data_IF_790628044665
#
_entry.id   IF_790628044665
#
_cell.length_a   1.000
_cell.length_b   1.000
_cell.length_c   1.000
_cell.angle_alpha   90.00
_cell.angle_beta   90.00
_cell.angle_gamma   90.00
#
_symmetry.space_group_name_H-M   'P 1'
#
loop_
_entity.id
_entity.type
_entity.pdbx_description
1 polymer ?
#
# COMPACT_ATOMS: atom_id res chain seq x y z
N UNK A 1 0.77 16.32 -6.65
CA UNK A 1 2.12 15.71 -5.65
C UNK A 1 2.18 14.30 -5.59
N UNK A 2 1.37 13.82 -5.25
CA UNK A 2 1.62 12.44 -4.49
C UNK A 2 0.34 11.66 -5.20
N UNK A 3 0.17 11.85 -6.76
CA UNK A 3 -0.10 10.53 -7.73
C UNK A 3 1.10 9.89 -8.80
N UNK A 4 1.90 9.43 -8.25
CA UNK A 4 3.09 8.37 -8.77
C UNK A 4 2.72 8.01 -10.09
N UNK A 5 1.59 7.99 -10.90
CA UNK A 5 1.23 7.35 -12.07
C UNK A 5 1.24 8.20 -13.10
N UNK A 6 0.93 9.47 -13.05
CA UNK A 6 1.03 10.71 -13.58
C UNK A 6 2.21 11.43 -13.92
N UNK A 7 3.44 10.86 -13.63
CA UNK A 7 4.21 11.09 -13.70
C UNK A 7 5.35 9.80 -15.14
N UNK A 8 4.53 9.10 -15.26
CA UNK A 8 4.74 7.87 -16.38
C UNK A 8 4.06 8.12 -18.06
N UNK A 9 4.85 8.25 -18.96
CA UNK A 9 4.06 8.24 -20.44
C UNK A 9 3.43 7.62 -20.69
N UNK A 10 3.25 5.96 -20.61
CA UNK A 10 2.94 4.94 -20.73
C UNK A 10 1.61 4.41 -20.49
N UNK A 11 1.21 5.41 -19.42
CA UNK A 11 -0.03 4.51 -18.65
C UNK A 11 -1.12 4.88 -19.58
N UNK A 12 -2.14 4.27 -19.20
CA UNK A 12 -3.50 4.65 -19.63
C UNK A 12 -4.37 5.56 -18.93
N UNK A 13 -4.35 6.55 -19.39
CA UNK A 13 -4.43 8.01 -18.22
C UNK A 13 -6.07 7.85 -18.38
N UNK A 14 -6.95 7.70 -18.82
CA UNK A 14 -8.40 7.23 -18.83
C UNK A 14 -8.88 6.39 -17.12
N UNK A 15 -7.30 5.49 -16.66
CA UNK A 15 -7.56 5.23 -15.17
C UNK A 15 -7.56 6.22 -14.10
N UNK A 16 -7.23 7.32 -14.37
CA UNK A 16 -6.52 8.43 -13.49
C UNK A 16 -8.34 8.99 -13.48
N UNK A 17 -8.66 8.65 -11.76
CA UNK A 17 -10.19 9.00 -11.82
C UNK A 17 -9.65 9.61 -10.17
N UNK A 18 -11.18 10.70 -10.55
CA UNK A 18 -11.55 11.60 -8.83
C UNK A 18 -11.73 10.17 -7.98
N UNK A 19 -11.57 10.45 -6.75
CA UNK A 19 -11.27 9.31 -5.78
C UNK A 19 -13.05 9.05 -5.73
N UNK A 20 -14.20 9.77 -6.22
CA UNK A 20 -15.26 9.49 -6.06
C UNK A 20 -15.66 8.22 -6.59
N UNK A 21 -14.77 7.70 -7.96
CA UNK A 21 -15.21 6.78 -8.65
C UNK A 21 -15.41 5.16 -8.17
N UNK A 22 -14.15 5.49 -6.71
CA UNK A 22 -13.69 4.25 -5.75
C UNK A 22 -15.51 3.81 -5.39
N UNK A 23 -15.88 4.99 -4.61
CA UNK A 23 -17.73 4.64 -4.07
C UNK A 23 -18.70 4.06 -5.32
N UNK A 24 -18.73 4.43 -6.66
CA UNK A 24 -19.31 4.50 -7.38
C UNK A 24 -19.02 2.24 -7.78
N UNK A 25 -17.51 2.17 -7.89
CA UNK A 25 -17.34 1.10 -8.42
C UNK A 25 -17.77 -0.04 -7.32
N UNK A 26 -17.45 0.43 -6.15
CA UNK A 26 -17.73 -0.16 -4.89
C UNK A 26 -19.04 -1.00 -4.97
N UNK A 27 -19.99 0.24 -4.60
CA UNK A 27 -21.80 -0.01 -5.03
C UNK A 27 -21.96 -0.74 -6.30
N UNK A 28 -21.95 -0.38 -7.13
CA UNK A 28 -21.64 -1.64 -8.70
C UNK A 28 -21.00 -3.05 -8.41
N UNK A 29 -20.36 -3.03 -7.78
CA UNK A 29 -19.55 -4.34 -8.19
C UNK A 29 -18.36 -4.41 -9.34
N UNK A 30 -17.88 -3.71 -9.35
CA UNK A 30 -17.62 -3.49 -10.75
C UNK A 30 -15.91 -2.82 -10.73
N UNK A 31 -15.14 -2.80 -9.09
CA UNK A 31 -13.73 -3.04 -8.58
C UNK A 31 -12.71 -3.37 -9.98
N UNK A 32 -11.58 -2.51 -10.14
CA UNK A 32 -10.97 -3.22 -10.89
C UNK A 32 -9.98 -4.30 -9.77
N UNK A 33 -9.24 -5.03 -10.69
CA UNK A 33 -8.08 -6.29 -9.95
C UNK A 33 -7.24 -5.35 -9.28
N UNK A 34 -6.77 -4.38 -9.47
CA UNK A 34 -5.98 -3.31 -8.96
C UNK A 34 -6.17 -1.89 -8.54
N UNK A 35 -6.40 -1.00 -7.59
CA UNK A 35 -6.70 -0.18 -7.33
C UNK A 35 -5.31 0.57 -6.39
N UNK A 36 -4.85 2.14 -7.05
CA UNK A 36 -4.26 2.75 -6.21
C UNK A 36 -5.14 3.99 -5.46
N UNK A 37 -5.31 4.16 -4.54
CA UNK A 37 -6.15 5.29 -3.86
C UNK A 37 -5.07 6.08 -3.35
N UNK A 38 -5.21 7.25 -3.36
CA UNK A 38 -4.66 8.17 -2.53
C UNK A 38 -5.93 9.40 -2.13
N UNK A 39 -6.18 9.20 -1.03
CA UNK A 39 -6.60 10.54 -0.39
C UNK A 39 -5.85 12.14 -0.46
N UNK A 40 -7.07 13.24 -0.28
CA UNK A 40 -6.51 14.56 -0.41
C UNK A 40 -5.86 14.88 0.75
N UNK A 41 -5.27 15.92 0.82
CA UNK A 41 -4.40 16.32 1.33
C UNK A 41 -4.70 16.74 2.96
N UNK A 42 -6.43 16.88 3.13
CA UNK A 42 -6.81 16.81 4.29
C UNK A 42 -7.45 15.50 5.08
N UNK A 43 -7.16 14.70 4.06
CA UNK A 43 -7.56 12.99 4.26
C UNK A 43 -6.72 12.33 4.39
N UNK A 44 -5.51 12.60 4.05
CA UNK A 44 -3.76 11.56 4.13
C UNK A 44 -3.11 11.55 5.44
N UNK A 45 -3.77 11.83 6.34
CA UNK A 45 -2.85 11.97 7.65
C UNK A 45 -1.48 13.16 7.80
N UNK A 46 -1.72 13.62 6.71
CA UNK A 46 -0.28 14.91 6.58
C UNK A 46 -1.04 16.76 7.09
N UNK A 47 -1.96 17.26 6.06
CA UNK A 47 -2.36 18.62 6.71
C UNK A 47 -3.22 18.31 7.91
N UNK A 48 -3.28 17.22 8.31
CA UNK A 48 -4.41 17.46 9.50
C UNK A 48 -4.71 16.20 10.42
N UNK A 49 -5.33 16.03 11.30
CA UNK A 49 -5.25 15.40 12.76
C UNK A 49 -5.27 13.73 12.33
N UNK A 50 -4.38 12.99 12.94
CA UNK A 50 -5.30 11.68 13.13
C UNK A 50 -6.69 11.12 12.85
N UNK A 51 -7.13 11.68 13.61
CA UNK A 51 -8.98 11.40 14.45
C UNK A 51 -9.64 11.63 12.61
N UNK A 52 -9.04 12.69 11.91
CA UNK A 52 -9.30 13.10 10.70
C UNK A 52 -9.29 11.87 9.43
N UNK A 53 -7.85 11.12 9.70
CA UNK A 53 -7.74 10.41 8.51
C UNK A 53 -8.22 8.68 8.84
N UNK A 54 -8.64 8.90 10.42
CA UNK A 54 -9.16 7.50 10.30
C UNK A 54 -11.01 7.71 10.56
N UNK A 55 -11.18 9.16 10.46
CA UNK A 55 -13.09 9.32 10.23
C UNK A 55 -12.96 8.59 8.56
N UNK A 56 -12.21 9.49 7.18
CA UNK A 56 -11.89 8.88 6.55
C UNK A 56 -12.08 7.49 6.50
N UNK A 57 -10.96 7.03 6.67
CA UNK A 57 -11.16 5.25 6.82
C UNK A 57 -12.35 4.85 7.32
N UNK A 58 -13.11 4.87 8.26
CA UNK A 58 -14.14 4.60 8.22
C UNK A 58 -15.41 4.83 7.48
N UNK A 59 -15.03 5.70 6.39
CA UNK A 59 -15.95 6.25 5.90
C UNK A 59 -16.04 5.25 4.00
N UNK A 60 -14.50 5.71 3.81
CA UNK A 60 -14.34 5.06 3.08
C UNK A 60 -13.89 3.51 2.51
N UNK A 61 -13.50 3.09 3.40
CA UNK A 61 -12.82 1.85 3.52
C UNK A 61 -13.80 0.81 4.41
N UNK A 62 -14.34 1.11 5.43
CA UNK A 62 -15.05 0.32 5.88
C UNK A 62 -16.04 -0.20 4.98
N UNK A 63 -16.83 0.35 4.26
CA UNK A 63 -17.52 -0.60 3.58
C UNK A 63 -17.07 -1.61 2.22
N UNK A 64 -15.98 -1.29 1.83
CA UNK A 64 -15.20 -2.18 1.03
C UNK A 64 -14.56 -3.18 1.64
N UNK A 65 -13.81 -3.09 3.64
CA UNK A 65 -14.01 -4.20 3.87
C UNK A 65 -15.49 -5.30 4.56
N UNK A 66 -16.73 -4.56 4.82
CA UNK A 66 -17.68 -5.11 4.70
C UNK A 66 -18.10 -5.94 3.48
N UNK A 67 -17.89 -5.54 2.04
CA UNK A 67 -18.00 -6.69 0.57
C UNK A 67 -17.58 -7.90 0.78
N UNK A 68 -18.15 -8.44 0.29
CA UNK A 68 -17.81 -9.95 -0.05
C UNK A 68 -15.77 -10.47 -0.94
N UNK A 69 -15.40 -9.37 -0.92
CA UNK A 69 -14.77 -9.42 -1.21
C UNK A 69 -13.37 -9.28 -0.24
N UNK A 70 -13.87 -8.99 0.96
CA UNK A 70 -12.58 -8.58 2.04
C UNK A 70 -13.75 -10.13 3.26
N UNK A 71 -14.96 -10.63 2.76
CA UNK A 71 -15.16 -11.57 3.65
C UNK A 71 -14.97 -12.92 3.44
N UNK A 72 -15.65 -13.58 4.13
CA UNK A 72 -15.65 -15.50 4.15
C UNK A 72 -15.26 -16.19 2.65
N UNK A 73 -14.37 -16.41 1.81
CA UNK A 73 -14.06 -16.64 0.35
C UNK A 73 -13.61 -15.92 -0.75
N UNK A 74 -13.64 -14.68 -0.19
CA UNK A 74 -13.17 -13.60 -1.05
C UNK A 74 -11.17 -13.40 -0.67
N UNK A 75 -10.59 -13.01 -1.30
CA UNK A 75 -9.26 -13.31 -1.95
C UNK A 75 -9.02 -11.75 -2.01
N UNK A 76 -9.07 -10.92 -1.72
CA UNK A 76 -8.62 -9.30 -1.82
C UNK A 76 -7.61 -9.01 -1.28
N UNK A 77 -6.67 -8.37 -0.67
CA UNK A 77 -5.80 -7.95 -0.30
C UNK A 77 -6.11 -6.15 -0.04
N UNK A 78 -5.82 -5.48 0.75
CA UNK A 78 -6.25 -4.13 1.20
C UNK A 78 -4.59 -4.00 1.65
N UNK A 79 -3.59 -2.40 1.58
CA UNK A 79 -2.44 -2.34 1.90
C UNK A 79 -2.48 -0.93 2.20
N UNK A 80 -2.55 -0.52 3.91
CA UNK A 80 -2.70 0.88 4.12
C UNK A 80 -1.09 1.23 4.74
N UNK A 81 -0.55 1.98 3.75
CA UNK A 81 0.59 2.78 4.04
C UNK A 81 1.23 4.22 3.99
N UNK A 82 2.14 4.93 4.25
CA UNK A 82 2.49 5.93 4.16
C UNK A 82 3.57 6.44 3.04
N UNK A 83 3.77 7.46 2.69
CA UNK A 83 5.19 7.53 1.74
C UNK A 83 6.38 8.10 1.97
N UNK A 84 6.02 8.86 3.53
CA UNK A 84 7.17 9.25 4.40
C UNK A 84 6.82 9.01 5.61
N UNK A 85 7.81 9.19 6.67
CA UNK A 85 7.58 9.54 8.01
C UNK A 85 7.62 11.21 8.50
N UNK A 86 7.20 11.35 9.30
CA UNK A 86 7.12 12.95 9.77
C UNK A 86 8.77 13.36 10.21
N UNK A 87 9.66 12.66 10.09
CA UNK A 87 11.12 12.87 10.43
C UNK A 87 11.48 13.00 11.62
N UNK A 88 10.23 12.94 12.78
CA UNK A 88 10.62 12.61 13.87
C UNK A 88 11.43 11.08 14.02
N UNK A 89 10.76 9.88 13.23
CA UNK A 89 11.42 8.38 13.86
C UNK A 89 13.37 8.51 13.46
N UNK A 90 13.47 7.27 14.13
CA UNK A 90 15.03 6.49 14.42
C UNK A 90 15.12 5.76 14.10
N UNK A 91 16.09 4.96 13.54
CA UNK A 91 16.94 5.83 12.78
C UNK A 91 16.38 6.46 11.49
N UNK A 92 16.85 7.80 11.12
CA UNK A 92 16.47 8.17 10.08
C UNK A 92 17.62 8.45 9.10
N UNK A 93 18.07 8.09 8.12
CA UNK A 93 19.44 8.01 6.91
C UNK A 93 18.81 8.15 5.60
N UNK A 94 18.97 8.94 4.52
CA UNK A 94 18.89 8.82 3.22
C UNK A 94 20.42 8.39 2.69
N UNK A 95 20.26 7.65 1.57
CA UNK A 95 21.25 7.00 0.84
C UNK A 95 20.64 7.08 -0.96
N UNK A 96 20.96 6.83 -2.04
CA UNK A 96 21.14 6.68 -3.19
C UNK A 96 21.34 5.72 -3.50
N UNK A 97 22.10 4.59 -2.79
CA UNK A 97 21.63 3.33 -2.92
C UNK A 97 20.18 2.25 -2.58
N UNK A 98 19.72 2.00 -3.80
CA UNK A 98 18.23 1.05 -3.09
C UNK A 98 18.97 -0.05 -1.91
N UNK A 99 17.94 -0.39 -1.13
CA UNK A 99 17.94 -1.06 -0.01
C UNK A 99 19.00 -0.88 1.14
N UNK A 100 20.08 0.14 0.94
CA UNK A 100 20.73 0.47 2.00
C UNK A 100 20.49 2.01 3.18
N UNK A 101 19.09 2.20 2.31
CA UNK A 101 18.42 3.41 3.18
C UNK A 101 17.82 3.18 4.69
N UNK A 102 17.93 3.35 5.35
CA UNK A 102 17.53 3.01 6.73
C UNK A 102 15.79 3.92 6.82
N UNK A 103 15.90 4.70 5.81
CA UNK A 103 14.53 6.09 5.60
C UNK A 103 14.21 6.55 6.66
N UNK A 104 12.83 6.37 6.67
CA UNK A 104 12.09 6.57 7.73
C UNK A 104 11.05 5.40 8.50
N UNK A 105 10.59 5.39 9.28
CA UNK A 105 9.42 4.13 9.43
C UNK A 105 8.43 4.77 9.50
N UNK A 106 7.67 3.69 8.93
CA UNK A 106 6.02 3.92 8.36
C UNK A 106 5.23 3.42 8.94
N UNK A 107 3.85 3.48 9.15
CA UNK A 107 2.78 2.15 9.63
C UNK A 107 2.75 1.72 8.39
N UNK A 108 2.44 0.44 7.92
CA UNK A 108 1.96 -0.45 7.12
C UNK A 108 1.03 -1.77 7.61
N UNK A 109 -0.39 -1.59 7.38
CA UNK A 109 -1.26 -2.28 7.87
C UNK A 109 -1.72 -3.49 6.44
N UNK A 110 -1.73 -5.08 6.43
CA UNK A 110 -1.86 -5.41 5.35
C UNK A 110 -3.32 -6.21 5.79
N UNK A 111 -4.03 -6.01 5.13
CA UNK A 111 -5.85 -6.66 5.41
C UNK A 111 -6.49 -7.08 4.27
N UNK A 112 -6.10 -8.85 4.55
CA UNK A 112 -7.05 -9.65 3.93
C UNK A 112 -7.91 -10.59 4.55
N UNK A 113 -8.89 -11.68 3.60
CA UNK A 113 -9.62 -12.48 4.23
C UNK A 113 -8.37 -13.96 4.47
N UNK A 114 -7.04 -13.76 3.90
CA UNK A 114 -5.93 -14.95 3.84
C UNK A 114 -5.15 -14.65 4.52
N UNK A 115 -5.25 -13.46 5.36
CA UNK A 115 -4.34 -12.82 5.78
C UNK A 115 -3.99 -13.43 7.77
N UNK A 116 -3.20 -13.75 8.59
CA UNK A 116 -3.25 -13.95 10.30
C UNK A 116 -3.70 -12.86 10.57
N UNK A 117 -4.72 -13.20 11.28
CA UNK A 117 -5.19 -12.46 12.10
C UNK A 117 -4.32 -11.66 12.97
N UNK A 118 -4.12 -10.37 13.52
CA UNK A 118 -3.51 -9.66 14.59
C UNK A 118 -2.17 -10.03 14.33
N UNK A 119 -1.31 -10.13 13.56
CA UNK A 119 -0.61 -11.07 13.23
C UNK A 119 0.74 -9.23 13.15
N UNK A 120 2.08 -9.34 13.43
CA UNK A 120 2.80 -8.49 13.36
C UNK A 120 4.38 -8.94 12.87
N UNK A 121 4.40 -8.40 12.09
CA UNK A 121 5.55 -9.46 11.28
C UNK A 121 7.00 -9.26 12.35
N UNK A 122 7.90 -9.88 12.44
CA UNK A 122 9.09 -10.13 12.80
C UNK A 122 10.19 -10.73 11.85
N UNK A 123 9.64 -10.83 10.46
CA UNK A 123 10.30 -11.08 9.38
C UNK A 123 10.87 -9.62 8.56
N UNK A 124 11.16 -9.67 7.29
CA UNK A 124 12.08 -8.90 6.65
C UNK A 124 12.32 -9.29 5.43
N UNK A 125 12.96 -7.96 4.86
CA UNK A 125 13.91 -8.55 3.42
C UNK A 125 15.22 -8.23 3.96
N UNK A 126 16.61 -9.02 4.09
CA UNK A 126 18.02 -9.52 4.35
C UNK A 126 18.71 -8.11 3.77
N UNK A 127 18.13 -8.12 2.34
CA UNK A 127 18.77 -6.87 1.42
C UNK A 127 18.22 -5.52 1.99
N UNK A 128 17.83 -5.15 2.62
CA UNK A 128 17.54 -3.86 3.84
C UNK A 128 17.98 -3.81 4.64
N UNK A 129 17.98 -2.56 5.09
CA UNK A 129 18.32 -1.89 6.76
C UNK A 129 17.60 -2.57 7.85
N UNK A 130 18.58 -3.23 8.84
CA UNK A 130 17.85 -4.01 10.14
C UNK A 130 16.79 -5.17 9.75
N UNK A 131 17.18 -5.82 8.63
CA UNK A 131 15.95 -6.76 7.86
C UNK A 131 14.48 -6.28 7.95
N UNK A 132 14.38 -4.83 7.53
CA UNK A 132 13.12 -4.36 7.53
C UNK A 132 12.50 -4.64 5.76
N UNK A 133 11.31 -4.80 5.52
CA UNK A 133 10.15 -4.37 4.46
C UNK A 133 10.37 -2.81 4.35
N UNK A 134 10.50 -2.54 2.82
CA UNK A 134 10.32 -1.34 2.40
C UNK A 134 9.77 -1.71 1.16
N UNK A 135 9.26 0.23 0.93
CA UNK A 135 8.33 0.12 -0.32
C UNK A 135 8.00 -0.77 -1.75
N UNK A 136 9.56 -1.33 -1.65
CA UNK A 136 9.79 -2.10 -3.15
C UNK A 136 9.10 -3.76 -2.32
N UNK A 137 9.28 -3.60 -1.33
CA UNK A 137 8.44 -4.94 -0.57
C UNK A 137 7.53 -4.92 -0.84
N UNK A 138 6.60 -3.99 -0.83
CA UNK A 138 5.06 -3.95 -1.18
C UNK A 138 4.81 -4.10 -2.54
N UNK A 139 5.47 -3.53 -3.48
CA UNK A 139 5.46 -3.41 -4.82
C UNK A 139 5.32 -5.62 -5.19
N UNK A 140 6.45 -5.72 -4.84
CA UNK A 140 6.68 -6.86 -4.94
C UNK A 140 5.38 -7.81 -4.50
N UNK A 141 5.15 -7.91 -3.63
CA UNK A 141 3.64 -8.63 -2.61
C UNK A 141 2.55 -7.91 -3.59
N UNK A 142 2.37 -7.32 -3.88
CA UNK A 142 1.23 -6.50 -4.80
C UNK A 142 1.92 -7.48 -6.24
N UNK A 143 2.49 -7.33 -7.06
CA UNK A 143 2.93 -8.34 -8.40
C UNK A 143 2.73 -9.73 -7.92
N UNK A 144 2.62 -10.18 -6.94
CA UNK A 144 3.10 -11.93 -6.84
C UNK A 144 1.42 -12.53 -6.41
N UNK A 145 0.61 -11.06 -5.42
CA UNK A 145 -0.67 -11.53 -5.31
C UNK A 145 -1.78 -11.76 -7.01
N UNK A 146 -0.66 -10.70 -7.30
CA UNK A 146 -2.03 -10.34 -8.92
C UNK A 146 -0.83 -11.32 -10.12
N UNK A 147 0.05 -12.41 -9.76
CA UNK A 147 0.53 -13.10 -10.13
C UNK A 147 1.12 -12.80 -11.77
N UNK A 148 1.82 -11.73 -11.12
CA UNK A 148 2.34 -10.47 -12.32
C UNK A 148 3.60 -11.06 -12.42
N UNK A 149 4.14 -11.32 -13.81
CA UNK A 149 5.73 -11.25 -14.16
C UNK A 149 6.55 -10.48 -12.63
N UNK A 150 7.41 -10.71 -12.25
CA UNK A 150 8.27 -10.13 -11.14
C UNK A 150 9.19 -9.45 -11.53
N UNK A 151 10.07 -9.72 -12.61
CA UNK A 151 11.17 -9.42 -13.75
C UNK A 151 10.46 -8.56 -14.19
N UNK A 152 11.99 -6.94 -14.11
CA UNK A 152 11.58 -5.76 -14.59
C UNK A 152 10.63 -4.73 -13.54
N UNK A 153 10.68 -5.39 -12.28
CA UNK A 153 9.90 -4.09 -11.46
C UNK A 153 11.07 -3.49 -10.77
N UNK A 154 12.04 -2.95 -11.07
CA UNK A 154 13.10 -2.06 -10.84
C UNK A 154 13.97 -2.77 -9.33
N UNK A 155 14.02 -1.99 -8.56
CA UNK A 155 14.25 -2.59 -7.02
C UNK A 155 13.48 -3.84 -6.08
N UNK A 156 12.78 -3.65 -6.64
CA UNK A 156 10.94 -4.75 -5.99
C UNK A 156 11.71 -6.22 -6.89
N UNK A 157 12.42 -6.00 -7.82
CA UNK A 157 12.54 -7.30 -8.75
C UNK A 157 12.98 -8.56 -7.96
N UNK A 158 14.38 -8.12 -7.18
CA UNK A 158 14.75 -8.69 -5.86
C UNK A 158 14.48 -8.62 -4.56
N UNK A 159 13.43 -8.08 -4.49
CA UNK A 159 12.57 -8.36 -3.00
C UNK A 159 12.03 -9.33 -2.40
N UNK A 160 12.36 -9.36 -1.58
CA UNK A 160 11.16 -10.19 -0.85
C UNK A 160 9.70 -9.88 -0.50
N UNK A 161 8.51 -10.92 -0.83
CA UNK A 161 7.35 -10.14 -0.89
C UNK A 161 7.33 -10.07 0.48
N UNK A 162 6.22 -9.93 1.25
CA UNK A 162 5.46 -9.89 2.68
C UNK A 162 4.65 -10.80 3.01
N UNK A 163 4.93 -11.80 2.17
CA UNK A 163 4.64 -13.32 2.47
C UNK A 163 4.00 -13.95 3.86
N UNK A 164 5.12 -13.58 4.87
CA UNK A 164 4.46 -14.02 6.03
C UNK A 164 3.39 -13.34 7.08
N UNK A 165 2.77 -12.22 6.22
CA UNK A 165 1.60 -12.04 6.97
C UNK A 165 0.64 -12.93 6.33
N UNK A 166 0.63 -14.04 5.63
CA UNK A 166 -0.15 -14.79 5.36
C UNK A 166 0.21 -16.23 5.83
#
# INVERSE_FOLDING_TARGET
>A
RHDPLEYYTNINRANIVCFSQFATDLANNTLPNFAYLAPNGQDDGHDSSESTFDSWLKTEIAPLLASSHFQAGGDSLLIVTFDEDDKSGSPSCSTTTMGQGCGGQVETVLISPLSKLAYKSTAGDPANYNTTYDEASILRTIAEALGLNTAGLGGAATRLPMADFF
#
